data_IF_786858355403
#
_entry.id   IF_786858355403
#
_cell.length_a   1.000
_cell.length_b   1.000
_cell.length_c   1.000
_cell.angle_alpha   90.00
_cell.angle_beta   90.00
_cell.angle_gamma   90.00
#
_symmetry.space_group_name_H-M   'P 1'
#
loop_
_entity.id
_entity.type
_entity.pdbx_description
1 polymer ?
#
# COMPACT_ATOMS: atom_id res chain seq x y z
N UNK A 1 17.05 14.37 -3.84
CA UNK A 1 16.81 13.96 -1.79
C UNK A 1 15.78 14.98 -1.50
N UNK A 2 14.60 14.20 -1.30
CA UNK A 2 13.28 15.10 -0.68
C UNK A 2 13.77 15.55 0.04
N UNK A 3 13.75 16.72 0.32
CA UNK A 3 13.78 17.87 2.00
C UNK A 3 12.46 17.23 3.02
N UNK A 4 12.97 16.68 3.82
CA UNK A 4 12.02 16.27 4.70
C UNK A 4 10.88 17.09 5.65
N UNK A 5 11.45 18.33 5.82
CA UNK A 5 11.29 19.49 6.48
C UNK A 5 10.04 20.27 5.82
N UNK A 6 9.97 20.17 4.65
CA UNK A 6 8.95 20.73 3.62
C UNK A 6 8.16 20.03 3.27
N UNK A 7 8.37 18.68 3.69
CA UNK A 7 7.08 17.58 4.12
C UNK A 7 5.79 17.49 5.08
N UNK A 8 6.94 17.84 6.17
CA UNK A 8 6.12 18.28 7.72
C UNK A 8 5.16 19.45 7.18
N UNK A 9 5.10 20.78 6.19
CA UNK A 9 4.89 22.04 5.92
C UNK A 9 3.50 21.54 5.13
N UNK A 10 3.56 20.17 4.18
CA UNK A 10 2.65 19.70 3.57
C UNK A 10 1.75 19.04 4.55
N UNK A 11 2.27 18.54 5.48
CA UNK A 11 1.40 17.65 6.77
C UNK A 11 0.93 19.11 7.67
N UNK A 12 1.00 19.86 7.87
CA UNK A 12 0.46 21.02 8.35
C UNK A 12 -0.58 21.52 7.89
N UNK A 13 -0.37 21.84 6.45
CA UNK A 13 -1.34 22.58 5.56
C UNK A 13 -2.68 21.37 5.80
N UNK A 14 -2.41 20.31 5.82
CA UNK A 14 -3.74 19.29 5.65
C UNK A 14 -3.84 19.07 6.84
N UNK A 15 -3.41 19.27 7.65
CA UNK A 15 -3.65 19.32 9.34
C UNK A 15 -5.07 20.07 9.39
N UNK A 16 -5.03 21.32 8.77
CA UNK A 16 -5.24 22.70 9.38
C UNK A 16 -7.15 22.99 8.87
N UNK A 17 -7.26 21.88 7.86
CA UNK A 17 -7.87 21.33 6.95
C UNK A 17 -9.35 19.89 7.70
N UNK A 18 -10.07 20.65 8.32
CA UNK A 18 -11.12 19.71 8.92
C UNK A 18 -11.22 18.12 8.59
N UNK A 19 -10.65 17.71 7.64
CA UNK A 19 -10.23 16.15 7.55
C UNK A 19 -9.58 15.62 7.97
N UNK A 20 -9.70 14.58 8.90
CA UNK A 20 -9.28 13.35 9.05
C UNK A 20 -8.02 12.93 8.62
N UNK A 21 -6.35 13.21 8.19
CA UNK A 21 -5.45 12.87 7.89
C UNK A 21 -4.96 12.16 8.86
N UNK A 22 -5.59 11.17 9.43
CA UNK A 22 -4.48 10.12 10.41
C UNK A 22 -3.04 9.48 9.20
N UNK A 23 -1.92 10.32 8.62
CA UNK A 23 -1.10 10.09 8.44
C UNK A 23 -0.28 10.05 9.19
N UNK A 24 -0.42 8.42 10.57
CA UNK A 24 0.66 7.92 11.34
C UNK A 24 1.26 7.01 10.56
N UNK A 25 1.09 6.58 9.60
CA UNK A 25 2.29 5.54 8.95
C UNK A 25 2.93 6.23 7.58
N UNK A 26 4.04 6.01 7.60
CA UNK A 26 5.02 6.78 6.78
C UNK A 26 5.35 6.05 5.23
N UNK A 27 4.49 4.99 4.94
CA UNK A 27 4.04 4.43 3.62
C UNK A 27 2.30 4.92 3.14
N UNK A 28 1.92 5.61 3.95
CA UNK A 28 0.88 5.97 3.35
C UNK A 28 0.99 7.03 2.72
N UNK A 29 1.90 7.70 3.81
CA UNK A 29 2.37 9.18 3.45
C UNK A 29 3.19 9.33 2.43
N UNK A 30 4.28 8.08 1.64
CA UNK A 30 4.80 8.40 0.55
C UNK A 30 3.79 7.53 -0.35
N UNK A 31 2.86 7.22 -0.26
CA UNK A 31 2.07 6.68 -1.45
C UNK A 31 1.03 7.67 -1.98
N UNK A 32 0.71 8.28 -0.85
CA UNK A 32 -0.16 9.26 -1.09
C UNK A 32 0.53 10.75 -2.16
N UNK A 33 1.84 10.85 -1.35
CA UNK A 33 2.72 12.21 -2.22
C UNK A 33 2.98 11.80 -3.67
N UNK A 34 3.62 9.97 -3.81
CA UNK A 34 3.87 9.54 -5.29
C UNK A 34 2.18 9.66 -6.03
N UNK A 35 1.32 9.38 -5.53
CA UNK A 35 0.41 9.82 -6.24
C UNK A 35 -0.13 11.03 -7.12
N UNK A 36 -0.13 12.61 -6.18
CA UNK A 36 0.11 13.64 -6.27
C UNK A 36 1.08 14.00 -7.28
N UNK A 37 2.27 13.30 -7.53
CA UNK A 37 3.47 13.58 -8.08
C UNK A 37 2.55 12.96 -9.34
N UNK A 38 2.52 11.75 -9.81
CA UNK A 38 1.70 11.25 -10.83
C UNK A 38 0.86 11.93 -11.53
N UNK A 39 0.20 12.48 -10.92
CA UNK A 39 -1.33 13.17 -11.04
C UNK A 39 -0.79 14.81 -11.09
N UNK A 40 0.39 15.36 -11.60
CA UNK A 40 0.97 16.65 -11.17
C UNK A 40 0.28 17.82 -10.39
N UNK A 41 -0.61 16.96 -9.40
CA UNK A 41 -1.03 18.06 -7.97
C UNK A 41 -0.15 18.58 -7.31
N UNK A 42 1.46 17.67 -7.40
CA UNK A 42 2.43 18.35 -6.66
C UNK A 42 3.65 18.37 -7.47
N UNK A 43 4.33 19.48 -7.54
CA UNK A 43 5.54 19.58 -8.48
C UNK A 43 6.51 20.25 -8.37
N UNK A 44 7.70 19.67 -8.76
CA UNK A 44 8.94 20.67 -8.60
C UNK A 44 9.12 21.76 -9.38
N UNK A 45 9.08 22.96 -9.07
CA UNK A 45 9.34 24.33 -9.67
C UNK A 45 10.94 24.33 -9.83
N UNK A 46 11.59 24.40 -11.16
CA UNK A 46 12.95 24.40 -10.57
C UNK A 46 13.10 25.70 -11.71
N UNK A 47 12.04 26.79 -11.68
CA UNK A 47 11.95 27.85 -11.74
C UNK A 47 12.66 28.64 -10.60
N UNK A 48 11.47 28.12 -9.53
CA UNK A 48 11.52 28.92 -8.03
C UNK A 48 12.43 27.93 -7.02
N UNK A 49 13.40 27.31 -7.72
CA UNK A 49 13.80 26.00 -6.55
C UNK A 49 12.49 25.51 -5.29
N UNK A 50 11.28 25.51 -5.67
CA UNK A 50 10.37 24.75 -4.73
C UNK A 50 9.58 24.17 -5.19
N UNK A 51 8.58 23.22 -4.05
CA UNK A 51 7.27 22.59 -4.61
C UNK A 51 6.44 23.24 -4.51
N UNK A 52 5.61 22.88 -5.70
CA UNK A 52 3.91 23.82 -5.75
C UNK A 52 3.09 22.60 -5.61
N UNK A 53 1.71 23.07 -5.51
CA UNK A 53 0.79 22.15 -4.84
C UNK A 53 -0.82 22.78 -5.06
N UNK A 54 -1.58 22.27 -5.73
CA UNK A 54 -2.74 23.07 -5.62
C UNK A 54 -3.47 22.58 -4.45
N UNK A 55 -3.14 23.13 -3.91
CA UNK A 55 -4.52 22.70 -2.19
C UNK A 55 -6.30 22.45 -2.48
N UNK A 56 -6.93 23.10 -2.95
CA UNK A 56 -8.20 22.70 -3.44
C UNK A 56 -8.34 21.85 -4.08
N UNK A 57 -7.85 21.51 -5.14
CA UNK A 57 -7.58 19.92 -6.05
C UNK A 57 -7.35 19.09 -4.81
N UNK A 58 -6.59 18.92 -4.29
CA UNK A 58 -5.90 18.10 -2.88
C UNK A 58 -7.20 17.74 -1.82
N UNK A 59 -7.50 19.06 -1.75
CA UNK A 59 -9.23 18.48 -0.78
C UNK A 59 -10.34 18.07 -1.25
N UNK A 60 -10.27 18.39 -2.55
CA UNK A 60 -11.52 17.85 -2.82
C UNK A 60 -11.42 16.21 -3.50
N UNK A 61 -9.97 15.34 -3.49
CA UNK A 61 -9.77 14.34 -3.49
C UNK A 61 -10.12 13.10 -2.28
N UNK A 62 -11.42 12.59 -2.14
CA UNK A 62 -11.03 11.91 -1.01
C UNK A 62 -10.25 11.18 -0.48
N UNK A 63 -9.43 11.12 0.79
CA UNK A 63 -8.40 10.99 0.69
C UNK A 63 -8.47 9.26 1.22
N UNK A 64 -9.74 8.57 2.12
CA UNK A 64 -9.44 7.33 2.37
C UNK A 64 -10.00 6.72 1.08
N UNK A 65 -10.60 6.70 0.66
CA UNK A 65 -11.43 5.94 -0.72
C UNK A 65 -10.00 5.99 -2.08
N UNK A 66 -9.05 6.79 -2.10
CA UNK A 66 -8.13 7.00 -2.85
C UNK A 66 -6.83 6.08 -2.27
N UNK A 67 -6.52 6.01 -1.14
CA UNK A 67 -5.59 4.97 -0.80
C UNK A 67 -5.38 4.18 -1.26
N UNK A 68 -7.42 3.30 -0.98
CA UNK A 68 -7.39 1.80 -1.53
C UNK A 68 -7.45 1.83 -2.64
N UNK A 69 -8.04 2.69 -3.86
CA UNK A 69 -7.87 2.21 -4.88
C UNK A 69 -6.68 2.89 -5.46
N UNK A 70 -5.32 3.73 -4.66
CA UNK A 70 -3.86 4.02 -5.10
C UNK A 70 -3.53 2.46 -4.83
N UNK A 71 -3.78 1.73 -3.65
CA UNK A 71 -3.08 0.34 -3.59
C UNK A 71 -3.59 -0.64 -4.37
N UNK A 72 -4.93 -0.70 -4.64
CA UNK A 72 -5.85 -1.45 -5.35
C UNK A 72 -4.98 -1.48 -6.78
N UNK A 73 -4.72 -0.21 -7.24
CA UNK A 73 -4.40 -0.03 -8.84
C UNK A 73 -2.99 -0.55 -8.90
N UNK A 74 -1.84 -0.09 -7.88
CA UNK A 74 -0.86 -0.63 -7.71
C UNK A 74 -0.54 -2.08 -7.50
N UNK A 75 -1.60 -2.81 -7.02
CA UNK A 75 -1.62 -4.79 -7.02
C UNK A 75 -1.77 -5.02 -7.83
N UNK A 76 -2.75 -4.23 -9.08
CA UNK A 76 -3.44 -5.07 -10.37
C UNK A 76 -2.04 -4.70 -11.33
N UNK A 77 -1.09 -3.88 -11.16
CA UNK A 77 0.11 -3.74 -12.17
C UNK A 77 0.86 -4.92 -11.79
N UNK A 78 1.11 -5.39 -10.56
CA UNK A 78 1.96 -6.47 -10.08
C UNK A 78 1.77 -7.81 -10.91
N UNK A 79 2.49 -8.91 -10.69
CA UNK A 79 2.51 -9.87 -11.40
C UNK A 79 1.58 -11.04 -10.62
N UNK A 80 0.75 -12.36 -11.46
CA UNK A 80 0.07 -13.06 -10.84
C UNK A 80 0.39 -13.57 -10.30
N UNK A 81 1.83 -13.88 -10.01
CA UNK A 81 2.19 -14.45 -8.63
C UNK A 81 2.28 -13.66 -7.72
N UNK A 82 2.73 -12.37 -7.33
CA UNK A 82 1.96 -11.66 -6.35
C UNK A 82 1.09 -11.60 -6.04
N UNK A 83 0.13 -11.27 -6.75
CA UNK A 83 -1.17 -10.85 -6.76
C UNK A 83 -2.06 -12.13 -6.15
N UNK A 84 -1.61 -13.28 -6.43
CA UNK A 84 -2.01 -14.28 -5.86
C UNK A 84 -1.34 -14.66 -4.15
N UNK A 85 -0.54 -14.38 -4.15
CA UNK A 85 0.39 -14.41 -2.76
C UNK A 85 -1.02 -13.18 -1.97
N UNK A 86 -1.03 -11.87 -2.49
CA UNK A 86 -1.46 -10.80 -1.63
C UNK A 86 -2.87 -11.32 -1.62
N UNK A 87 -3.83 -12.01 -2.35
CA UNK A 87 -4.97 -12.31 -2.07
C UNK A 87 -5.21 -13.62 -1.08
N UNK A 88 -4.23 -15.01 -1.06
CA UNK A 88 -4.15 -15.72 -0.04
C UNK A 88 -3.93 -15.29 1.00
N UNK A 89 -3.20 -14.72 1.31
CA UNK A 89 -2.29 -13.85 2.91
C UNK A 89 -3.65 -13.13 3.45
N UNK A 90 -4.35 -12.08 2.25
CA UNK A 90 -5.49 -11.39 3.13
C UNK A 90 -6.83 -12.33 3.23
N UNK A 91 -6.77 -13.02 3.27
CA UNK A 91 -7.72 -14.20 3.66
C UNK A 91 -7.47 -14.97 5.27
N UNK A 92 -5.89 -14.91 5.67
CA UNK A 92 -5.69 -14.91 6.77
C UNK A 92 -5.70 -13.99 7.84
N UNK A 93 -5.73 -12.95 7.72
CA UNK A 93 -5.85 -12.10 8.32
C UNK A 93 -4.29 -11.15 8.28
N UNK A 94 -4.24 -10.33 9.30
CA UNK A 94 -2.80 -9.35 9.05
C UNK A 94 -1.67 -10.47 9.25
N UNK A 95 -1.24 -11.04 9.82
CA UNK A 95 0.03 -12.10 10.33
C UNK A 95 -0.58 -13.72 9.69
N UNK A 96 0.31 -13.93 8.78
CA UNK A 96 0.08 -15.42 8.45
C UNK A 96 1.77 -16.47 9.17
N UNK A 97 1.14 -17.16 9.60
CA UNK A 97 2.64 -18.01 10.16
C UNK A 97 3.50 -19.02 9.27
N UNK A 98 4.52 -18.80 9.01
CA UNK A 98 5.26 -20.00 8.04
C UNK A 98 4.81 -21.01 7.79
N UNK A 99 4.40 -21.47 8.71
CA UNK A 99 3.70 -23.15 8.51
C UNK A 99 2.62 -23.31 7.59
N UNK A 100 1.92 -22.15 7.36
CA UNK A 100 0.39 -22.13 6.30
C UNK A 100 1.32 -21.78 4.82
N UNK A 101 2.17 -21.11 5.27
CA UNK A 101 3.04 -20.73 3.61
C UNK A 101 3.91 -22.10 3.42
N UNK A 102 4.46 -23.07 4.29
CA UNK A 102 4.86 -24.16 3.84
C UNK A 102 3.96 -25.19 3.47
N UNK A 103 2.86 -24.98 4.02
CA UNK A 103 1.96 -26.20 3.89
C UNK A 103 0.99 -25.55 2.02
N UNK A 104 1.00 -24.62 2.45
CA UNK A 104 0.18 -24.20 1.11
C UNK A 104 0.82 -24.41 -0.58
N UNK A 105 2.73 -24.22 -0.26
CA UNK A 105 3.58 -24.33 -0.85
C UNK A 105 3.79 -25.73 -2.05
N UNK A 106 3.18 -26.97 -0.57
CA UNK A 106 3.20 -27.86 -0.98
C UNK A 106 2.37 -28.52 -2.23
N UNK A 107 1.08 -27.84 -2.48
CA UNK A 107 -0.13 -27.94 -2.99
C UNK A 107 0.35 -27.81 -4.91
N UNK A 108 -0.24 -28.05 -5.77
CA UNK A 108 0.40 -27.84 -7.14
C UNK A 108 -0.33 -26.16 -7.67
N UNK A 109 -1.31 -26.25 -6.78
CA UNK A 109 -2.17 -24.89 -7.04
C UNK A 109 -1.26 -23.25 -7.01
N UNK A 110 -0.04 -23.83 -5.87
CA UNK A 110 0.49 -22.73 -5.50
C UNK A 110 1.94 -23.17 -5.49
N UNK A 111 2.40 -23.48 -6.56
CA UNK A 111 3.79 -23.75 -6.71
C UNK A 111 5.06 -22.88 -6.49
N UNK A 112 4.38 -21.50 -7.21
CA UNK A 112 5.40 -20.12 -7.03
C UNK A 112 5.02 -19.62 -5.85
N UNK A 113 4.10 -19.90 -4.83
CA UNK A 113 3.75 -18.85 -3.73
C UNK A 113 4.90 -18.41 -3.02
N UNK A 114 6.25 -18.82 -2.93
CA UNK A 114 7.44 -18.42 -2.33
C UNK A 114 8.05 -17.07 -3.20
N UNK A 115 8.22 -17.62 -4.68
CA UNK A 115 8.28 -16.27 -5.54
C UNK A 115 7.63 -15.12 -5.41
N UNK A 116 6.25 -15.03 -5.59
CA UNK A 116 5.62 -14.41 -5.09
C UNK A 116 5.65 -13.27 -4.13
N UNK A 117 5.99 -14.42 -2.31
CA UNK A 117 6.36 -13.86 -1.73
C UNK A 117 7.56 -12.71 -0.99
N UNK A 118 8.44 -13.04 -1.70
CA UNK A 118 9.97 -12.36 -2.15
C UNK A 118 9.79 -11.15 -3.06
N UNK A 119 8.61 -10.97 -3.72
CA UNK A 119 8.45 -10.05 -4.46
C UNK A 119 7.67 -8.91 -3.79
N UNK A 120 6.81 -9.23 -3.57
CA UNK A 120 5.26 -9.00 -2.26
C UNK A 120 6.48 -8.43 -1.36
N UNK A 121 7.60 -8.84 -0.85
CA UNK A 121 8.61 -8.19 0.42
C UNK A 121 9.17 -7.15 -0.33
N UNK A 122 9.79 -7.46 -1.47
CA UNK A 122 10.77 -6.25 -2.01
C UNK A 122 9.65 -5.10 -2.33
N UNK A 123 8.71 -5.31 -2.60
CA UNK A 123 7.59 -3.84 -3.30
C UNK A 123 7.15 -3.28 -2.00
N UNK A 124 7.20 -4.27 -0.58
CA UNK A 124 6.78 -3.30 0.83
C UNK A 124 5.33 -3.46 1.05
N UNK A 125 4.74 -4.88 0.45
CA UNK A 125 3.24 -4.65 0.54
C UNK A 125 3.50 -5.59 2.62
N UNK A 126 4.53 -6.37 1.97
CA UNK A 126 4.42 -7.68 3.43
C UNK A 126 6.11 -7.72 4.14
N UNK A 127 5.81 -7.69 5.25
CA UNK A 127 7.85 -8.37 5.83
C UNK A 127 7.08 -9.20 7.09
N UNK A 128 8.30 -9.78 7.26
CA UNK A 128 8.54 -10.59 8.37
C UNK A 128 8.54 -10.08 9.61
N UNK A 129 7.60 -10.61 10.74
CA UNK A 129 7.74 -10.17 12.01
C UNK A 129 7.13 -11.17 12.78
N UNK A 130 8.14 -10.80 14.01
CA UNK A 130 7.55 -11.60 15.39
C UNK A 130 8.02 -13.12 15.63
N UNK A 131 8.02 -13.80 16.99
CA UNK A 131 8.67 -14.87 16.88
C UNK A 131 7.27 -15.96 17.78
N UNK A 132 6.81 -16.65 17.10
CA UNK A 132 7.41 -17.88 15.60
C UNK A 132 6.73 -16.79 14.32
N UNK A 133 8.34 -16.79 13.65
CA UNK A 133 8.24 -16.23 12.06
C UNK A 133 7.01 -16.18 11.68
N UNK A 134 6.29 -14.83 11.27
CA UNK A 134 5.27 -14.50 10.43
C UNK A 134 5.41 -13.55 9.61
N UNK A 135 5.01 -13.99 8.31
CA UNK A 135 4.64 -12.90 7.06
C UNK A 135 3.60 -11.91 7.84
N UNK A 136 3.62 -10.70 7.53
CA UNK A 136 2.44 -9.02 8.38
C UNK A 136 2.37 -8.29 7.10
N UNK A 137 1.38 -8.28 6.90
CA UNK A 137 0.99 -6.88 6.29
C UNK A 137 1.73 -5.81 6.40
N UNK A 138 2.24 -4.80 5.81
CA UNK A 138 2.97 -3.24 5.74
C UNK A 138 1.99 -2.83 7.03
N UNK A 139 0.33 -3.05 6.72
CA UNK A 139 -0.64 -2.11 7.42
C UNK A 139 -1.67 -3.00 6.71
N UNK A 140 -2.94 -2.11 7.86
CA UNK A 140 -4.28 -2.95 7.67
C UNK A 140 -4.87 -2.79 6.45
N UNK A 141 -4.68 -1.44 6.23
CA UNK A 141 -5.01 -0.92 4.16
C UNK A 141 -4.35 -1.40 3.45
N UNK A 142 -3.67 -1.89 3.57
CA UNK A 142 -2.70 -2.91 2.11
C UNK A 142 -2.75 -4.03 2.40
N UNK A 143 -3.76 -5.02 3.73
CA UNK A 143 -4.21 -5.96 3.54
C UNK A 143 -6.23 -5.91 3.29
N UNK A 144 -6.38 -4.93 3.18
CA UNK A 144 -7.80 -4.26 2.88
C UNK A 144 -7.90 -4.61 1.35
N UNK A 145 -7.18 -3.68 0.51
CA UNK A 145 -6.88 -3.62 -0.51
C UNK A 145 -5.91 -5.42 -1.09
N UNK A 146 -5.66 -5.81 -0.55
CA UNK A 146 -5.49 -7.37 -0.97
C UNK A 146 -6.59 -7.80 -1.38
N UNK A 147 -7.41 -8.18 -0.07
CA UNK A 147 -8.18 -8.25 0.15
C UNK A 147 -9.61 -8.33 -0.93
N UNK A 148 -9.56 -6.93 -1.46
CA UNK A 148 -10.79 -6.14 -2.36
C UNK A 148 -9.90 -7.30 -4.06
N UNK A 149 -9.15 -7.69 -4.14
CA UNK A 149 -8.86 -8.07 -5.65
C UNK A 149 -9.26 -9.91 -5.65
N UNK A 150 -9.77 -10.07 -4.46
CA UNK A 150 -10.55 -11.25 -4.01
C UNK A 150 -11.93 -11.40 -4.86
N UNK A 151 -12.40 -12.55 -6.05
CA UNK A 151 -13.70 -12.20 -6.42
C UNK A 151 -14.51 -12.30 -5.37
N UNK A 152 -15.67 -11.87 -5.56
CA UNK A 152 -16.66 -11.82 -4.20
C UNK A 152 -17.06 -12.98 -4.44
N UNK A 153 -17.86 -13.93 -5.84
CA UNK A 153 -18.32 -15.04 -5.77
C UNK A 153 -16.93 -16.44 -4.87
N UNK A 154 -15.60 -15.52 -4.60
CA UNK A 154 -14.85 -16.76 -3.94
C UNK A 154 -14.65 -16.34 -2.40
N UNK A 155 -15.19 -15.23 -1.77
CA UNK A 155 -14.45 -14.12 -0.42
C UNK A 155 -16.53 -15.50 0.68
N UNK A 156 -16.89 -16.37 -0.26
CA UNK A 156 -17.78 -16.64 1.10
C UNK A 156 -17.31 -18.04 0.86
N UNK A 157 -16.23 -18.45 0.26
CA UNK A 157 -15.79 -20.31 0.71
C UNK A 157 -14.68 -20.29 1.69
#
# INVERSE_FOLDING_TARGET
MIDVRRLWMLQLCLHNSHSYFHFSDPFFCLEFLRSLLDRGLLRYSLRQGSWEWDLEQIVLENTTDNVLYLLSSKMNGLTNEVQTVLKVLSCFGMKVNFNIIAYLSSSSQFSDINVGIEDARSSGFISISGEPSCYSFAHDKVREAAYSLVPDDEKHE
#
